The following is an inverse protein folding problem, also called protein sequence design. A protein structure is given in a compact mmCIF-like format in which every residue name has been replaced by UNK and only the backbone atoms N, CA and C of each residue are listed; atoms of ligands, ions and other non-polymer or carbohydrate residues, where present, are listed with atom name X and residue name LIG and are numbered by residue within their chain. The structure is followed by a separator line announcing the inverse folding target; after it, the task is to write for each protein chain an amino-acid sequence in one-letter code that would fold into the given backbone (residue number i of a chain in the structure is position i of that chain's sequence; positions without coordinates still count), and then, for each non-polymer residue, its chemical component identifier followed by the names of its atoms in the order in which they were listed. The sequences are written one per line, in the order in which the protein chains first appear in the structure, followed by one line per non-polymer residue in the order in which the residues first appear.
data_IF_426947146560
#
_entry.id   IF_426947146560
#
_cell.length_a   1.000
_cell.length_b   1.000
_cell.length_c   1.000
_cell.angle_alpha   90.00
_cell.angle_beta   90.00
_cell.angle_gamma   90.00
#
_symmetry.space_group_name_H-M   'P 1'
#
loop_
_entity.id
_entity.type
_entity.pdbx_description
1 polymer ?
#
# COMPACT_ATOMS: atom_id res chain seq x y z
N UNK A 1 -2.48 15.74 22.30
CA UNK A 1 -3.40 15.19 22.23
C UNK A 1 -3.36 14.00 23.66
N UNK A 2 -4.94 13.88 24.12
CA UNK A 2 -4.96 13.34 25.30
C UNK A 2 -5.52 11.38 25.71
N UNK A 3 -4.89 10.55 26.29
CA UNK A 3 -4.87 9.34 26.24
C UNK A 3 -6.05 8.65 26.17
N UNK A 4 -7.01 9.18 25.69
CA UNK A 4 -8.49 8.94 25.07
C UNK A 4 -8.18 9.34 23.57
N UNK A 5 -7.51 9.91 23.00
CA UNK A 5 -7.68 10.26 21.66
C UNK A 5 -6.19 9.43 21.22
N UNK A 6 -5.59 8.88 21.75
CA UNK A 6 -4.69 7.99 21.71
C UNK A 6 -5.36 7.03 21.40
N UNK A 7 -6.21 5.87 22.51
CA UNK A 7 -6.82 5.17 22.66
C UNK A 7 -7.51 4.86 21.32
N UNK A 8 -8.63 5.48 20.58
CA UNK A 8 -9.03 5.85 20.21
C UNK A 8 -8.23 5.92 18.02
N UNK A 9 -7.36 6.48 18.11
CA UNK A 9 -6.42 6.35 17.09
C UNK A 9 -5.78 4.87 17.06
N UNK A 10 -4.87 4.67 18.11
CA UNK A 10 -4.46 3.00 18.24
C UNK A 10 -5.70 1.79 17.72
N UNK A 11 -6.61 2.19 17.99
CA UNK A 11 -8.14 1.10 18.48
C UNK A 11 -8.72 0.88 16.67
N UNK A 12 -8.46 2.51 15.75
CA UNK A 12 -9.04 2.73 14.81
C UNK A 12 -7.84 1.85 13.79
N UNK A 13 -6.99 2.30 13.83
CA UNK A 13 -5.07 1.69 12.97
C UNK A 13 -5.27 -0.04 13.15
N UNK A 14 -5.79 -0.34 14.55
CA UNK A 14 -5.88 -1.92 15.01
C UNK A 14 -7.13 -2.43 13.77
N UNK A 15 -7.92 -1.79 14.04
CA UNK A 15 -9.49 -2.26 13.46
C UNK A 15 -8.93 -2.40 11.93
N UNK A 16 -8.52 -1.38 11.26
CA UNK A 16 -8.47 -0.97 9.80
C UNK A 16 -7.16 -2.44 9.55
N UNK A 17 -6.23 -2.39 9.88
CA UNK A 17 -5.06 -3.66 10.13
C UNK A 17 -6.01 -4.94 9.70
N UNK A 18 -6.10 -5.35 11.12
CA UNK A 18 -6.98 -6.24 10.55
C UNK A 18 -8.23 -6.66 9.93
N UNK A 19 -8.98 -5.74 9.63
CA UNK A 19 -10.13 -5.80 8.30
C UNK A 19 -9.46 -6.20 6.98
N UNK A 20 -8.74 -5.00 6.87
CA UNK A 20 -8.01 -5.13 5.56
C UNK A 20 -7.27 -6.85 5.42
N UNK A 21 -6.39 -7.13 6.39
CA UNK A 21 -6.07 -8.44 6.36
C UNK A 21 -6.91 -9.15 6.06
N UNK A 22 -8.29 -9.14 6.94
CA UNK A 22 -9.30 -10.46 6.26
C UNK A 22 -9.50 -10.62 4.80
N UNK A 23 -9.29 -9.62 3.34
CA UNK A 23 -9.95 -9.58 2.56
C UNK A 23 -8.25 -9.61 1.85
N UNK A 24 -7.06 -8.94 2.07
CA UNK A 24 -6.32 -8.98 1.56
C UNK A 24 -5.70 -10.51 1.02
N UNK A 25 -5.28 -10.20 0.00
CA UNK A 25 -5.14 -11.77 -1.30
C UNK A 25 -3.65 -11.98 -1.14
N UNK A 26 -2.43 -11.08 -1.24
CA UNK A 26 -1.45 -11.05 -1.08
C UNK A 26 -1.00 -11.23 -0.13
N UNK A 27 -0.59 -13.02 0.26
CA UNK A 27 0.01 -13.68 1.26
C UNK A 27 0.86 -12.33 2.29
N UNK A 28 1.95 -12.23 1.46
CA UNK A 28 3.10 -11.35 2.71
C UNK A 28 2.71 -10.06 3.08
N UNK A 29 1.90 -9.30 2.09
CA UNK A 29 0.77 -8.22 2.42
C UNK A 29 0.07 -8.27 3.83
N UNK A 30 -0.86 -9.64 3.76
CA UNK A 30 -1.64 -10.07 4.45
C UNK A 30 -0.87 -10.06 6.05
N UNK A 31 0.22 -11.32 5.80
CA UNK A 31 1.47 -11.31 6.89
C UNK A 31 1.81 -9.85 7.74
N UNK A 32 2.34 -8.93 6.95
CA UNK A 32 2.54 -7.48 7.72
C UNK A 32 1.34 -6.67 8.28
N UNK A 33 -0.26 -6.68 7.57
CA UNK A 33 -0.98 -6.51 8.32
C UNK A 33 -1.60 -6.99 9.58
N UNK A 34 -1.43 -8.55 9.64
CA UNK A 34 -1.55 -9.11 10.75
C UNK A 34 -0.63 -8.90 11.92
N UNK A 35 0.97 -8.81 11.70
CA UNK A 35 1.71 -8.37 12.58
C UNK A 35 1.10 -6.98 12.69
N UNK A 36 0.83 -5.74 12.28
CA UNK A 36 0.78 -4.03 11.98
C UNK A 36 -0.85 -4.56 13.61
N UNK A 37 -1.14 -5.06 13.02
CA UNK A 37 -2.65 -5.20 13.90
C UNK A 37 -2.56 -5.66 14.97
N UNK A 38 -1.29 -6.75 15.30
CA UNK A 38 -0.77 -7.00 16.86
C UNK A 38 -0.26 -5.86 17.53
N UNK A 39 0.55 -5.15 16.55
CA UNK A 39 0.98 -4.20 17.26
C UNK A 39 0.17 -3.05 18.00
N UNK A 40 -0.55 -2.57 16.96
CA UNK A 40 -1.90 -1.48 17.47
C UNK A 40 -2.66 -1.84 18.56
N UNK A 41 -3.26 -3.42 18.47
CA UNK A 41 -3.49 -3.42 19.50
C UNK A 41 -3.06 -3.73 21.05
N UNK A 42 -1.61 -4.12 20.75
CA UNK A 42 -0.77 -3.31 22.50
C UNK A 42 -0.68 -2.05 22.95
N UNK A 43 -0.88 -1.40 21.42
CA UNK A 43 -0.79 0.56 22.14
C UNK A 43 -2.05 0.72 22.49
N UNK A 44 -3.18 0.20 21.91
CA UNK A 44 -4.64 0.30 22.59
C UNK A 44 -4.81 -0.13 23.55
N UNK A 45 -4.63 -1.24 23.76
CA UNK A 45 -4.44 -1.51 25.37
C UNK A 45 -3.56 -0.85 26.22
N UNK A 46 -2.70 -0.46 26.16
CA UNK A 46 -1.57 0.69 26.79
C UNK A 46 -2.58 1.80 26.92
N UNK A 47 -3.09 2.60 25.93
CA UNK A 47 -3.60 3.72 26.28
C UNK A 47 -5.44 3.99 26.81
N UNK A 48 -5.68 2.60 26.35
CA UNK A 48 -7.07 2.23 27.12
C UNK A 48 -6.98 2.78 28.81
N UNK A 49 -6.30 1.69 28.66
CA UNK A 49 -5.76 1.30 30.46
C UNK A 49 -5.58 2.78 31.28
N UNK A 50 -4.90 4.05 30.62
CA UNK A 50 -4.54 5.56 31.27
C UNK A 50 -5.81 6.16 30.56
N UNK A 51 -7.08 5.98 29.68
CA UNK A 51 -8.18 6.42 29.56
C UNK A 51 -9.14 6.30 30.14
N UNK A 52 -9.83 7.06 30.69
CA UNK A 52 -11.29 7.75 31.19
C UNK A 52 -12.38 6.77 30.64
N UNK A 53 -12.40 6.07 29.22
CA UNK A 53 -13.29 6.10 28.07
C UNK A 53 -12.93 4.26 28.24
N UNK A 54 -13.44 3.55 28.24
CA UNK A 54 -12.90 1.96 27.84
C UNK A 54 -13.60 1.50 27.01
N UNK A 55 -14.35 1.74 26.11
CA UNK A 55 -15.27 1.65 25.16
C UNK A 55 -15.20 2.39 23.82
N UNK A 56 -14.31 1.38 22.42
CA UNK A 56 -14.00 2.23 21.48
C UNK A 56 -15.44 1.40 20.21
N UNK A 57 -15.42 2.44 19.04
CA UNK A 57 -16.01 1.46 18.40
C UNK A 57 -16.25 2.26 16.64
N UNK A 58 -15.66 1.96 15.91
CA UNK A 58 -15.74 2.48 14.34
C UNK A 58 -16.45 2.27 13.77
N UNK A 59 -17.14 3.04 12.85
CA UNK A 59 -18.52 2.84 11.82
C UNK A 59 -18.09 2.06 11.14
N UNK A 60 -19.22 0.64 10.82
CA UNK A 60 -18.95 0.52 9.24
C UNK A 60 -18.86 1.04 8.37
N UNK A 61 -19.04 2.42 7.89
CA UNK A 61 -18.87 2.70 6.86
C UNK A 61 -17.26 3.17 6.71
N UNK A 62 -16.90 3.34 7.52
CA UNK A 62 -15.18 3.72 7.58
C UNK A 62 -14.59 2.11 7.62
N UNK A 63 -15.06 1.36 7.82
CA UNK A 63 -14.10 -0.17 7.68
C UNK A 63 -14.49 -0.30 5.86
N UNK A 64 -15.79 -0.24 5.75
CA UNK A 64 -16.49 -0.57 3.98
C UNK A 64 -15.21 0.21 3.34
N UNK A 65 -15.09 1.68 3.69
CA UNK A 65 -14.23 2.91 3.15
C UNK A 65 -12.51 2.42 2.59
N UNK A 66 -11.82 2.14 3.99
CA UNK A 66 -10.83 1.21 3.48
C UNK A 66 -10.77 -0.41 2.39
N UNK A 67 -11.69 -0.83 2.55
CA UNK A 67 -11.69 -2.21 1.61
C UNK A 67 -12.41 -1.39 -0.04
N UNK A 68 -12.56 -0.16 -0.24
CA UNK A 68 -13.29 0.12 -1.01
C UNK A 68 -11.84 0.30 -1.58
N UNK A 69 -11.07 1.44 -1.15
CA UNK A 69 -9.76 2.32 -1.09
C UNK A 69 -8.57 1.25 -2.01
N UNK A 70 -8.65 0.01 -1.15
CA UNK A 70 -7.51 -1.58 -1.30
C UNK A 70 -8.29 -1.86 -2.77
N UNK A 71 -9.67 -1.67 -2.99
CA UNK A 71 -9.97 -2.78 -4.21
C UNK A 71 -9.79 -1.55 -5.66
N UNK A 72 -10.45 -0.26 -4.90
CA UNK A 72 -10.12 0.84 -6.40
C UNK A 72 -8.83 1.33 -6.38
N UNK A 73 -7.76 1.72 -5.89
CA UNK A 73 -6.91 2.51 -5.55
C UNK A 73 -5.52 1.16 -5.38
N UNK A 74 -5.62 0.27 -5.41
CA UNK A 74 -4.33 -1.37 -5.38
C UNK A 74 -3.91 -0.30 -3.85
N UNK A 75 -2.91 -1.52 -3.35
CA UNK A 75 -2.05 -1.90 -2.69
C UNK A 75 -1.11 -0.28 -2.30
N UNK A 76 -0.20 0.19 -3.09
CA UNK A 76 0.45 1.37 -3.26
C UNK A 76 -0.16 2.32 -2.67
N UNK A 77 -1.23 2.79 -3.17
CA UNK A 77 -1.92 3.80 -2.42
C UNK A 77 -2.51 3.75 -1.18
N UNK A 78 -3.03 2.41 -0.76
CA UNK A 78 -3.44 2.12 0.46
C UNK A 78 -2.59 1.75 1.86
N UNK A 79 -1.01 1.24 1.14
CA UNK A 79 0.21 1.56 2.26
C UNK A 79 0.61 2.59 2.45
N UNK A 80 0.94 3.76 0.97
CA UNK A 80 0.80 5.27 1.47
C UNK A 80 -0.02 5.68 2.39
N UNK A 81 -1.22 5.71 2.26
CA UNK A 81 -2.53 6.08 3.12
C UNK A 81 -2.41 5.71 4.55
N UNK A 82 -1.97 4.49 4.74
CA UNK A 82 -1.26 3.88 6.36
C UNK A 82 -0.82 5.07 6.90
N UNK A 83 0.92 4.61 6.18
CA UNK A 83 1.92 5.35 6.44
C UNK A 83 1.97 6.88 6.65
N UNK A 84 1.15 7.54 5.86
CA UNK A 84 0.49 9.28 6.42
C UNK A 84 -0.02 9.01 8.12
N UNK A 85 -1.05 7.98 8.45
CA UNK A 85 -1.23 8.04 9.48
C UNK A 85 -0.25 7.70 10.76
N UNK A 86 0.81 6.87 10.50
CA UNK A 86 1.74 6.49 11.13
C UNK A 86 2.69 7.83 11.50
N UNK A 87 2.98 8.74 10.22
CA UNK A 87 3.71 10.21 10.55
C UNK A 87 2.86 11.10 11.08
N UNK A 88 2.08 11.02 11.18
CA UNK A 88 0.71 11.85 12.02
C UNK A 88 1.06 11.62 13.97
N UNK A 89 0.79 10.25 14.01
CA UNK A 89 0.62 9.81 15.56
C UNK A 89 1.78 9.69 16.02
N UNK A 90 3.57 9.56 15.34
CA UNK A 90 4.73 9.50 16.04
C UNK A 90 4.94 11.25 16.40
N UNK A 91 3.85 12.67 15.27
CA UNK A 91 4.49 13.83 15.56
C UNK A 91 3.32 14.08 16.90
N UNK A 92 2.32 13.38 17.17
CA UNK A 92 1.62 13.92 18.37
C UNK A 92 2.16 13.31 19.63
N UNK A 93 2.67 12.14 19.55
CA UNK A 93 3.77 11.73 20.27
C UNK A 93 4.65 12.06 20.98
N UNK A 94 5.66 12.76 20.33
CA UNK A 94 6.23 13.79 20.54
C UNK A 94 6.36 15.13 21.01
N UNK A 95 4.90 15.50 20.82
CA UNK A 95 4.68 16.50 21.17
C UNK A 95 3.95 16.31 23.03
N UNK A 96 2.72 14.82 22.88
CA UNK A 96 2.81 14.47 24.35
C UNK A 96 3.90 14.34 25.49
N UNK A 97 5.03 13.81 24.73
CA UNK A 97 6.35 13.40 25.58
C UNK A 97 6.86 14.73 26.13
N UNK A 98 6.40 16.00 25.36
CA UNK A 98 7.15 17.21 26.06
C UNK A 98 6.55 17.47 27.80
N UNK A 99 5.61 16.67 27.94
CA UNK A 99 4.81 16.98 28.64
C UNK A 99 4.57 16.06 30.07
N UNK A 100 5.18 15.19 29.19
CA UNK A 100 5.47 13.97 30.65
C UNK A 100 6.80 13.90 31.24
N UNK A 101 5.72 13.79 32.48
CA UNK A 101 7.78 13.93 33.79
C UNK A 101 7.70 12.41 34.07
N UNK A 102 6.68 11.32 33.75
CA UNK A 102 7.15 9.99 34.49
C UNK A 102 7.63 9.60 33.83
N UNK A 103 8.70 9.12 34.11
CA UNK A 103 10.21 8.16 33.72
C UNK A 103 9.46 7.05 32.82
N UNK A 104 8.53 5.91 33.42
CA UNK A 104 7.86 5.07 32.79
C UNK A 104 6.98 4.99 31.86
N UNK A 105 6.17 6.27 32.13
CA UNK A 105 5.05 6.66 30.99
C UNK A 105 6.12 7.06 29.75
N UNK A 106 7.14 7.84 30.28
CA UNK A 106 8.16 8.16 29.14
C UNK A 106 8.50 6.95 28.02
N UNK A 107 9.27 6.19 28.62
CA UNK A 107 9.72 5.04 28.41
C UNK A 107 8.70 4.36 27.26
N UNK A 108 7.48 3.85 27.52
CA UNK A 108 6.65 3.35 27.31
C UNK A 108 5.77 3.68 25.82
N UNK A 109 5.84 5.32 25.73
CA UNK A 109 5.80 6.23 24.75
C UNK A 109 7.06 5.84 23.70
N UNK A 110 8.14 5.91 24.45
CA UNK A 110 8.91 6.03 22.96
C UNK A 110 8.91 4.53 22.50
N UNK A 111 8.57 3.29 23.34
CA UNK A 111 8.45 1.91 22.55
C UNK A 111 7.46 2.30 21.45
N UNK A 112 6.18 2.38 22.18
CA UNK A 112 5.66 2.89 20.74
C UNK A 112 5.55 3.88 19.37
N UNK A 113 6.29 4.74 19.48
CA UNK A 113 7.09 5.21 18.41
C UNK A 113 8.14 4.98 17.87
N UNK A 114 8.72 4.02 18.36
CA UNK A 114 9.82 2.82 17.56
C UNK A 114 8.58 2.15 16.83
N UNK A 115 7.70 1.28 17.44
CA UNK A 115 6.80 0.16 16.71
C UNK A 115 6.49 1.58 15.11
N UNK A 116 5.55 2.86 15.67
CA UNK A 116 5.17 3.46 14.51
C UNK A 116 6.21 3.86 13.56
N UNK A 117 7.20 4.27 13.99
CA UNK A 117 8.66 3.90 13.05
C UNK A 117 9.08 2.84 11.69
N UNK A 118 8.63 1.21 12.63
CA UNK A 118 8.41 0.55 12.08
C UNK A 118 7.38 -0.34 11.18
N UNK A 119 6.78 0.32 11.62
CA UNK A 119 5.46 0.46 10.79
C UNK A 119 5.49 1.17 9.74
N UNK A 120 6.09 2.27 9.62
CA UNK A 120 6.27 3.11 8.12
C UNK A 120 7.48 2.36 7.49
N UNK A 121 8.08 1.80 7.96
CA UNK A 121 9.32 0.70 6.83
C UNK A 121 8.86 0.31 6.63
N UNK A 122 8.01 -0.93 6.94
CA UNK A 122 7.54 -2.05 6.71
C UNK A 122 6.33 -1.87 5.25
N UNK A 123 5.50 -1.11 5.56
CA UNK A 123 5.00 -0.52 4.50
C UNK A 123 5.51 0.16 3.59
N UNK A 124 6.70 0.98 3.57
CA UNK A 124 7.26 1.58 2.43
C UNK A 124 8.21 0.63 1.72
N UNK A 125 8.49 -0.54 2.27
CA UNK A 125 9.45 -1.73 1.55
C UNK A 125 8.57 -2.13 0.64
N UNK A 126 7.44 -2.30 0.83
CA UNK A 126 6.14 -3.07 0.68
C UNK A 126 5.80 -2.59 -0.62
N UNK A 127 5.98 -1.33 -0.68
CA UNK A 127 5.37 -0.31 -1.88
C UNK A 127 6.65 -0.11 -2.76
N UNK A 128 7.58 -0.27 -2.08
CA UNK A 128 9.11 -0.49 -2.62
C UNK A 128 8.93 -1.67 -4.05
N UNK A 129 8.60 -2.76 -3.40
CA UNK A 129 9.07 -3.90 -3.88
C UNK A 129 7.85 -4.01 -5.29
N UNK A 130 6.54 -3.53 -5.08
CA UNK A 130 5.58 -3.32 -5.88
C UNK A 130 5.84 -2.77 -6.94
N UNK A 131 6.89 -1.42 -6.82
CA UNK A 131 7.35 -0.85 -8.02
C UNK A 131 8.32 -1.18 -8.68
N UNK A 132 8.84 -2.46 -8.34
CA UNK A 132 9.93 -2.39 -8.71
C UNK A 132 9.85 -3.82 -9.81
N UNK A 133 8.41 -4.92 -9.37
CA UNK A 133 8.24 -5.58 -9.83
C UNK A 133 7.47 -5.28 -11.08
N UNK A 134 6.35 -4.10 -11.17
CA UNK A 134 5.55 -3.34 -12.05
C UNK A 134 6.49 -2.97 -13.40
N UNK A 135 7.65 -2.16 -12.79
CA UNK A 135 8.32 -1.65 -13.65
C UNK A 135 8.66 -2.50 -14.30
N UNK A 136 9.66 -3.53 -13.62
CA UNK A 136 9.80 -4.90 -14.55
C UNK A 136 8.93 -5.23 -15.82
N UNK A 137 7.95 -6.06 -15.49
CA UNK A 137 6.66 -6.06 -16.21
C UNK A 137 6.53 -5.30 -17.27
N UNK A 138 6.59 -4.06 -17.15
CA UNK A 138 6.79 -3.05 -18.26
C UNK A 138 7.24 -3.36 -19.31
N UNK A 139 9.01 -3.28 -18.37
CA UNK A 139 10.12 -3.06 -19.32
C UNK A 139 9.84 -4.21 -20.55
N UNK A 140 9.72 -5.13 -19.53
CA UNK A 140 9.60 -6.71 -20.40
C UNK A 140 8.34 -6.01 -21.65
N UNK A 141 7.66 -6.30 -21.62
CA UNK A 141 6.53 -6.30 -22.06
C UNK A 141 6.47 -4.87 -23.34
N UNK A 142 7.58 -4.07 -22.73
CA UNK A 142 7.87 -2.98 -24.27
C UNK A 142 8.59 -3.80 -25.12
N UNK A 143 10.18 -4.99 -23.98
CA UNK A 143 11.13 -5.57 -25.04
C UNK A 143 10.68 -6.24 -26.34
N UNK A 144 9.70 -6.96 -25.67
CA UNK A 144 9.00 -8.23 -26.49
C UNK A 144 8.42 -7.43 -27.75
N UNK A 145 7.37 -6.49 -27.55
CA UNK A 145 6.48 -5.35 -28.18
C UNK A 145 7.57 -5.21 -29.12
N UNK A 146 8.50 -4.36 -28.84
CA UNK A 146 9.18 -3.61 -29.80
C UNK A 146 10.25 -4.79 -30.46
N UNK A 147 10.51 -6.03 -30.57
CA UNK A 147 10.85 -6.78 -30.95
C UNK A 147 10.21 -7.21 -32.51
N UNK A 148 8.95 -7.50 -31.70
CA UNK A 148 7.71 -8.12 -32.60
C UNK A 148 7.54 -7.03 -33.70
N UNK A 149 7.22 -6.18 -33.48
CA UNK A 149 6.81 -4.67 -34.32
C UNK A 149 7.86 -4.67 -35.05
N UNK A 150 9.23 -4.80 -35.08
CA UNK A 150 10.18 -4.30 -35.26
C UNK A 150 10.30 -5.63 -36.62
N UNK A 151 10.34 -6.71 -36.44
CA UNK A 151 10.45 -7.87 -37.36
C UNK A 151 9.55 -7.73 -38.15
N UNK A 152 8.07 -7.51 -37.65
CA UNK A 152 6.96 -7.05 -38.64
C UNK A 152 6.97 -6.21 -39.48
N UNK A 153 7.71 -4.92 -39.12
CA UNK A 153 7.81 -4.11 -40.38
C UNK A 153 8.86 -4.14 -40.90
N UNK A 154 9.77 -4.69 -40.59
CA UNK A 154 10.95 -5.22 -41.57
C UNK A 154 10.29 -6.46 -42.88
N UNK A 155 9.17 -7.34 -42.67
CA UNK A 155 9.28 -8.16 -43.11
C UNK A 155 8.25 -7.57 -44.42
N UNK A 156 7.15 -6.84 -43.63
CA UNK A 156 5.93 -6.01 -44.44
C UNK A 156 6.66 -4.89 -45.22
N UNK A 157 7.85 -4.66 -45.17
CA UNK A 157 8.51 -3.89 -45.69
C UNK A 157 9.40 -4.56 -47.18
N UNK A 158 9.08 -5.46 -47.18
CA UNK A 158 9.93 -6.01 -48.03
C UNK A 158 8.95 -7.00 -48.87
N UNK A 159 7.33 -7.33 -48.19
CA UNK A 159 6.23 -7.40 -48.93
C UNK A 159 5.87 -6.53 -49.53
N UNK A 160 5.86 -5.56 -48.90
CA UNK A 160 4.69 -4.47 -49.59
C UNK A 160 5.60 -3.07 -50.40
N UNK A 161 5.40 -2.52 -51.21
CA UNK A 161 6.06 -1.85 -51.92
C UNK A 161 5.34 -0.23 -51.57
N UNK A 162 4.19 -0.37 -51.02
CA UNK A 162 3.08 0.66 -50.65
C UNK A 162 3.51 1.14 -49.30
N UNK A 163 4.07 2.14 -48.89
CA UNK A 163 4.56 2.79 -47.38
C UNK A 163 3.29 2.77 -46.22
N UNK A 164 2.09 3.25 -47.30
CA UNK A 164 0.93 3.18 -46.53
C UNK A 164 0.10 2.20 -45.81
N UNK A 165 0.07 1.04 -46.37
CA UNK A 165 0.10 -0.41 -46.19
C UNK A 165 1.34 -1.12 -44.78
N UNK A 166 2.88 -0.67 -45.13
CA UNK A 166 3.23 -1.00 -44.65
C UNK A 166 2.97 -0.17 -43.04
N UNK A 167 3.12 0.67 -42.71
CA UNK A 167 2.58 1.98 -41.89
C UNK A 167 1.11 1.08 -41.03
N UNK A 168 0.32 0.90 -41.63
CA UNK A 168 -1.17 0.91 -41.33
C UNK A 168 -1.11 -1.21 -40.86
N UNK A 169 -0.61 -1.80 -41.74
CA UNK A 169 -0.33 -3.13 -41.15
C UNK A 169 0.90 -3.20 -39.15
N UNK A 170 1.92 -1.84 -39.82
CA UNK A 170 2.10 -2.07 -38.54
C UNK A 170 1.53 -1.56 -37.33
N UNK A 171 0.56 -0.73 -37.42
CA UNK A 171 0.07 -0.24 -36.56
C UNK A 171 -0.89 -1.50 -35.84
N UNK A 172 -1.53 -2.42 -36.83
CA UNK A 172 -2.58 -2.98 -36.31
C UNK A 172 -2.00 -4.17 -35.14
N UNK A 173 -0.63 -4.73 -36.02
CA UNK A 173 0.05 -5.44 -35.48
C UNK A 173 0.62 -5.38 -34.35
N UNK A 174 1.03 -3.94 -33.61
CA UNK A 174 1.55 -3.18 -32.41
C UNK A 174 -0.06 -3.12 -31.57
N UNK A 175 -0.88 -2.59 -32.21
CA UNK A 175 -2.13 -2.41 -30.87
C UNK A 175 -2.26 -4.15 -30.53
N UNK A 176 -2.55 -5.32 -31.48
CA UNK A 176 -2.90 -6.49 -31.57
C UNK A 176 -1.72 -7.47 -30.56
N UNK A 177 -0.25 -6.98 -30.28
CA UNK A 177 0.68 -7.36 -29.79
C UNK A 177 0.48 -6.55 -27.93
N UNK A 178 0.15 -5.40 -28.16
CA UNK A 178 -0.20 -4.66 -26.93
C UNK A 178 -1.52 -5.41 -26.01
N UNK A 179 -2.48 -5.70 -26.81
CA UNK A 179 -3.77 -6.35 -26.02
C UNK A 179 -3.43 -7.64 -25.74
N UNK A 180 -2.57 -8.50 -26.53
CA UNK A 180 -2.28 -9.88 -26.00
C UNK A 180 -1.49 -9.85 -25.19
N UNK A 181 -0.83 -9.15 -24.64
CA UNK A 181 0.58 -9.24 -23.43
C UNK A 181 -0.17 -8.69 -22.35
N UNK A 182 -1.26 -7.74 -22.71
CA UNK A 182 -2.01 -6.94 -21.16
C UNK A 182 -3.04 -7.76 -20.85
N UNK A 183 -3.09 -9.31 -22.01
CA UNK A 183 -4.49 -9.82 -21.62
C UNK A 183 -3.85 -11.36 -20.86
N UNK A 184 -2.35 -11.38 -20.81
CA UNK A 184 -1.83 -12.52 -20.64
C UNK A 184 -1.04 -12.02 -19.06
N UNK A 185 -0.89 -11.08 -18.71
CA UNK A 185 -0.08 -10.20 -17.44
C UNK A 185 -1.79 -10.16 -16.28
N UNK A 186 -2.90 -10.65 -16.77
CA UNK A 186 -3.73 -11.41 -15.80
C UNK A 186 -4.47 -12.43 -15.61
#
# INVERSE_FOLDING_TARGET
MTPEQFAYTEYRDYVAYRELAKTEKNQDFKTILEELAEHEKGDYEFWRALSSKKEFSIHPAQVWVWKLIRRVKGLTFLAKFLESHEAKSIRHYKEYLSSVTDQELRKKIETIMEHAEEHERMLMSKIKEEKVEFIGSIILGLNDGLIELSGALVGFSFAFSNHLVVATTGIITGIAASLSMASSAY
#
